data_IF_239298581350
#
_entry.id   IF_239298581350
#
_cell.length_a   1.000
_cell.length_b   1.000
_cell.length_c   1.000
_cell.angle_alpha   90.00
_cell.angle_beta   90.00
_cell.angle_gamma   90.00
#
_symmetry.space_group_name_H-M   'P 1'
#
loop_
_entity.id
_entity.type
_entity.pdbx_description
1 polymer ?
#
# COMPACT_ATOMS: atom_id res chain seq x y z
N UNK A 1 2.03 -62.88 -25.78
CA UNK A 1 1.54 -62.77 -24.85
C UNK A 1 2.58 -62.79 -23.71
N UNK A 2 1.70 -61.93 -22.73
CA UNK A 2 3.08 -61.62 -21.49
C UNK A 2 4.42 -61.22 -21.51
N UNK A 3 4.82 -60.46 -20.51
CA UNK A 3 4.37 -60.19 -19.34
C UNK A 3 5.50 -60.76 -18.49
N UNK A 4 6.57 -59.98 -18.09
CA UNK A 4 7.42 -59.53 -16.29
C UNK A 4 8.39 -59.42 -16.50
N UNK A 5 8.73 -58.21 -16.27
CA UNK A 5 9.09 -57.35 -15.28
C UNK A 5 10.63 -58.12 -14.39
N UNK A 6 11.33 -56.80 -14.27
CA UNK A 6 11.77 -55.67 -13.08
C UNK A 6 12.64 -56.80 -12.01
N UNK A 7 13.66 -56.73 -11.64
CA UNK A 7 14.44 -55.98 -10.28
C UNK A 7 16.00 -55.93 -10.59
N UNK A 8 16.40 -55.08 -10.60
CA UNK A 8 17.82 -54.88 -10.61
C UNK A 8 18.29 -53.42 -10.26
N UNK A 9 17.41 -53.64 -8.56
CA UNK A 9 17.39 -52.41 -7.66
C UNK A 9 18.79 -53.26 -6.13
N UNK A 10 19.87 -52.42 -6.40
CA UNK A 10 20.39 -51.71 -5.70
C UNK A 10 20.79 -52.90 -4.32
N UNK A 11 22.03 -53.71 -4.72
CA UNK A 11 22.33 -55.10 -3.79
C UNK A 11 23.88 -53.77 -3.00
N UNK A 12 23.53 -52.89 -2.18
CA UNK A 12 24.39 -52.48 -1.74
C UNK A 12 23.82 -51.04 -0.30
N UNK A 13 23.15 -51.94 0.43
CA UNK A 13 23.03 -51.55 1.41
C UNK A 13 22.69 -51.95 2.70
N UNK A 14 21.81 -53.10 2.94
CA UNK A 14 21.42 -54.46 3.49
C UNK A 14 22.83 -55.09 4.85
N UNK A 15 23.94 -54.71 4.48
CA UNK A 15 24.63 -55.63 5.25
C UNK A 15 25.30 -54.37 6.63
N UNK A 16 24.80 -53.66 6.55
CA UNK A 16 25.23 -52.61 7.61
C UNK A 16 24.34 -52.74 8.75
N UNK A 17 23.20 -52.99 8.21
CA UNK A 17 22.12 -52.90 9.87
C UNK A 17 21.98 -53.68 10.90
N UNK A 18 22.65 -54.82 10.54
CA UNK A 18 23.13 -56.49 11.24
C UNK A 18 23.76 -56.12 12.88
N UNK A 19 24.64 -55.34 12.96
CA UNK A 19 25.57 -54.84 13.82
C UNK A 19 25.23 -53.79 14.81
N UNK A 20 23.75 -53.06 14.60
CA UNK A 20 23.06 -52.37 15.52
C UNK A 20 22.43 -52.75 16.53
N UNK A 21 23.35 -52.20 17.92
CA UNK A 21 22.24 -52.12 19.41
C UNK A 21 20.75 -52.12 19.21
N UNK A 22 19.62 -52.92 19.43
CA UNK A 22 18.32 -52.76 19.23
C UNK A 22 17.58 -51.15 19.47
N UNK A 23 18.55 -49.93 20.32
CA UNK A 23 17.75 -49.08 20.60
C UNK A 23 18.39 -48.32 19.34
N UNK A 24 19.33 -48.75 18.88
CA UNK A 24 19.86 -47.60 17.20
C UNK A 24 19.26 -48.38 15.91
N UNK A 25 18.46 -49.77 16.24
CA UNK A 25 17.86 -49.94 14.69
C UNK A 25 16.43 -49.21 14.57
N UNK A 26 16.28 -49.04 15.72
CA UNK A 26 14.97 -48.37 16.04
C UNK A 26 14.75 -46.62 15.41
N UNK A 27 16.23 -46.10 15.62
CA UNK A 27 16.72 -45.09 15.33
C UNK A 27 16.70 -44.90 14.26
N UNK A 28 17.57 -45.72 13.48
CA UNK A 28 17.63 -45.69 12.20
C UNK A 28 16.62 -45.70 10.91
N UNK A 29 15.70 -46.71 11.53
CA UNK A 29 14.25 -46.84 11.07
C UNK A 29 13.34 -45.93 11.19
N UNK A 30 13.50 -45.39 12.51
CA UNK A 30 12.39 -43.66 12.00
C UNK A 30 12.69 -42.81 11.35
N UNK A 31 14.55 -42.72 11.83
CA UNK A 31 15.35 -41.53 10.52
C UNK A 31 14.76 -41.83 9.10
N UNK A 32 14.82 -43.41 8.35
CA UNK A 32 14.17 -43.63 7.22
C UNK A 32 12.89 -43.35 7.36
N UNK A 33 12.13 -43.33 7.92
CA UNK A 33 10.83 -43.46 7.44
C UNK A 33 10.13 -41.93 7.65
N UNK A 34 11.05 -41.16 8.63
CA UNK A 34 10.58 -39.48 8.50
C UNK A 34 11.46 -39.02 7.14
N UNK A 35 12.03 -39.79 6.82
CA UNK A 35 12.63 -39.10 5.74
C UNK A 35 12.06 -39.32 4.62
N UNK A 36 11.35 -40.68 4.36
CA UNK A 36 10.27 -41.07 3.24
C UNK A 36 9.46 -40.33 3.28
N UNK A 37 8.72 -39.94 4.54
CA UNK A 37 7.28 -39.30 4.68
C UNK A 37 8.04 -37.40 4.18
N UNK A 38 8.90 -36.90 4.38
CA UNK A 38 9.61 -36.10 4.15
C UNK A 38 9.57 -35.47 2.33
N UNK A 39 10.15 -36.70 2.23
CA UNK A 39 10.90 -36.83 0.40
C UNK A 39 9.12 -36.51 -0.36
N UNK A 40 8.51 -37.66 -0.11
CA UNK A 40 7.15 -37.26 -0.63
C UNK A 40 6.10 -36.02 -0.63
N UNK A 41 6.05 -35.59 0.66
CA UNK A 41 5.73 -34.36 0.53
C UNK A 41 5.84 -33.10 -0.21
N UNK A 42 7.26 -32.88 -0.21
CA UNK A 42 8.20 -32.28 -0.98
C UNK A 42 7.80 -32.07 -2.50
N UNK A 43 7.82 -33.50 -3.02
CA UNK A 43 7.02 -33.78 -4.13
C UNK A 43 5.99 -33.20 -4.52
N UNK A 44 4.87 -33.92 -3.40
CA UNK A 44 3.05 -33.26 -3.35
C UNK A 44 3.14 -31.90 -3.88
N UNK A 45 4.29 -30.98 -2.90
CA UNK A 45 4.06 -29.77 -2.79
C UNK A 45 4.36 -28.95 -4.22
N UNK A 46 5.80 -29.56 -4.61
CA UNK A 46 6.10 -29.00 -6.14
C UNK A 46 5.07 -29.24 -7.06
N UNK A 47 4.29 -30.98 -7.16
CA UNK A 47 3.65 -31.41 -8.54
C UNK A 47 2.27 -30.23 -7.90
N UNK A 48 1.62 -29.65 -7.05
CA UNK A 48 0.55 -29.00 -6.49
C UNK A 48 0.88 -27.72 -7.61
N UNK A 49 1.97 -27.25 -6.86
CA UNK A 49 2.53 -25.82 -7.67
C UNK A 49 2.52 -25.43 -9.08
N UNK A 50 2.94 -27.06 -9.81
CA UNK A 50 2.91 -27.16 -11.19
C UNK A 50 1.60 -27.16 -11.83
N UNK A 51 0.60 -28.06 -11.21
CA UNK A 51 -0.52 -27.86 -11.49
C UNK A 51 -1.19 -26.68 -11.34
N UNK A 52 -1.31 -26.06 -10.30
CA UNK A 52 -2.34 -24.31 -10.42
C UNK A 52 -1.28 -23.42 -11.13
N UNK A 53 -0.19 -23.32 -11.51
CA UNK A 53 0.69 -22.26 -11.84
C UNK A 53 0.38 -22.33 -13.32
N UNK A 54 -0.45 -20.89 -13.70
CA UNK A 54 -0.55 -20.71 -14.69
C UNK A 54 0.30 -19.32 -15.59
N UNK A 55 1.24 -19.43 -16.08
CA UNK A 55 1.95 -18.65 -16.71
C UNK A 55 3.86 -19.03 -17.30
N UNK A 56 4.55 -18.40 -17.74
CA UNK A 56 5.91 -18.41 -17.47
C UNK A 56 6.67 -19.70 -17.07
N UNK A 57 7.33 -20.33 -17.88
CA UNK A 57 7.87 -21.14 -17.04
C UNK A 57 9.31 -20.74 -15.70
N UNK A 58 9.88 -19.32 -16.71
CA UNK A 58 10.85 -19.37 -15.97
C UNK A 58 10.67 -18.53 -14.48
N UNK A 59 9.20 -17.80 -14.35
CA UNK A 59 9.08 -17.43 -13.14
C UNK A 59 8.61 -18.91 -12.10
N UNK A 60 8.00 -20.22 -12.48
CA UNK A 60 8.21 -21.07 -11.96
C UNK A 60 9.14 -22.12 -11.55
N UNK A 61 9.99 -21.90 -12.51
CA UNK A 61 11.96 -22.20 -12.39
C UNK A 61 12.24 -21.47 -11.00
N UNK A 62 12.40 -19.85 -11.08
CA UNK A 62 12.77 -19.59 -10.47
C UNK A 62 11.98 -19.51 -8.84
N UNK A 63 10.90 -19.54 -8.65
CA UNK A 63 10.16 -20.37 -7.46
C UNK A 63 11.04 -21.17 -6.99
N UNK A 64 11.03 -22.35 -7.65
CA UNK A 64 11.14 -23.96 -7.44
C UNK A 64 12.83 -24.15 -6.72
N UNK A 65 13.92 -22.72 -7.78
CA UNK A 65 15.14 -22.72 -7.37
C UNK A 65 15.20 -22.11 -5.95
N UNK A 66 14.50 -21.12 -5.50
CA UNK A 66 14.61 -20.34 -4.32
C UNK A 66 13.97 -21.13 -3.00
N UNK A 67 12.85 -22.02 -3.28
CA UNK A 67 12.05 -22.73 -2.40
C UNK A 67 13.18 -24.18 -2.22
N UNK A 68 13.74 -25.14 -3.04
CA UNK A 68 14.17 -26.31 -2.96
C UNK A 68 15.74 -26.57 -3.33
N UNK A 69 16.37 -24.86 -3.54
CA UNK A 69 18.24 -24.80 -2.87
C UNK A 69 18.50 -25.85 -4.46
N UNK A 70 19.85 -26.33 -3.98
CA UNK A 70 20.45 -27.24 -4.71
C UNK A 70 19.85 -28.37 -5.50
N UNK A 71 18.52 -28.85 -5.06
CA UNK A 71 17.93 -30.06 -5.33
C UNK A 71 16.79 -29.89 -6.22
N UNK A 72 16.47 -28.69 -6.49
CA UNK A 72 15.06 -27.99 -7.48
C UNK A 72 15.35 -28.42 -8.17
N UNK A 73 16.39 -28.87 -9.43
CA UNK A 73 16.56 -29.98 -10.68
C UNK A 73 15.40 -30.90 -10.63
N UNK A 74 16.45 -31.67 -9.58
CA UNK A 74 15.63 -32.85 -9.41
C UNK A 74 14.10 -33.05 -8.75
N UNK A 75 13.61 -32.05 -8.45
CA UNK A 75 12.65 -31.78 -7.49
C UNK A 75 11.62 -31.45 -8.76
N UNK A 76 12.19 -30.77 -9.95
CA UNK A 76 11.49 -29.85 -10.89
C UNK A 76 11.22 -31.19 -12.02
N UNK A 77 12.34 -32.04 -12.00
CA UNK A 77 11.99 -33.51 -13.29
C UNK A 77 11.06 -34.33 -12.36
N UNK A 78 11.49 -34.58 -11.21
CA UNK A 78 10.01 -35.63 -10.68
C UNK A 78 9.00 -34.83 -10.50
N UNK A 79 8.64 -33.86 -10.10
CA UNK A 79 6.92 -32.73 -10.22
C UNK A 79 6.22 -32.65 -12.09
N UNK A 80 7.31 -33.48 -13.03
CA UNK A 80 6.62 -33.73 -14.14
C UNK A 80 5.15 -34.28 -14.31
N UNK A 81 4.39 -33.79 -14.95
CA UNK A 81 3.16 -34.36 -15.78
C UNK A 81 2.09 -34.13 -14.08
N UNK A 82 2.26 -32.75 -13.83
CA UNK A 82 1.66 -32.19 -12.42
C UNK A 82 0.39 -32.41 -12.68
N UNK A 83 -0.85 -32.66 -12.28
CA UNK A 83 -2.68 -32.99 -12.76
C UNK A 83 -3.45 -32.37 -11.63
N UNK A 84 -4.52 -32.06 -11.84
CA UNK A 84 -5.78 -31.95 -11.12
C UNK A 84 -5.95 -33.05 -9.86
N UNK A 85 -5.23 -33.89 -10.21
CA UNK A 85 -5.18 -35.27 -8.85
C UNK A 85 -4.26 -34.81 -7.99
N UNK A 86 -3.10 -33.93 -8.13
CA UNK A 86 -2.15 -33.52 -7.10
C UNK A 86 -2.50 -32.55 -6.39
N UNK A 87 -4.06 -31.48 -6.87
CA UNK A 87 -4.11 -30.64 -6.20
C UNK A 87 -5.48 -31.26 -5.43
N UNK A 88 -6.18 -32.68 -5.09
CA UNK A 88 -6.73 -33.02 -4.36
C UNK A 88 -5.73 -33.93 -3.45
N UNK A 89 -5.08 -34.67 -3.96
CA UNK A 89 -3.56 -35.08 -2.98
C UNK A 89 -2.98 -33.57 -2.11
N UNK A 90 -3.14 -32.99 -2.28
CA UNK A 90 -2.11 -31.91 -1.76
C UNK A 90 -3.32 -31.33 -0.70
N UNK A 91 -4.76 -31.42 -1.17
CA UNK A 91 -5.61 -30.89 0.21
C UNK A 91 -5.71 -32.46 1.19
N UNK A 92 -6.09 -33.00 0.61
CA UNK A 92 -5.89 -34.57 1.42
C UNK A 92 -4.80 -34.79 2.78
N UNK A 93 -3.32 -33.98 2.26
CA UNK A 93 -2.31 -34.06 2.99
C UNK A 93 -1.94 -32.74 3.26
N UNK A 94 -3.07 -31.94 3.13
CA UNK A 94 -2.77 -30.20 4.12
C UNK A 94 -2.26 -30.22 5.45
N UNK A 95 -2.48 -31.17 5.80
CA UNK A 95 -1.61 -31.05 7.70
C UNK A 95 -0.35 -31.51 7.54
N UNK A 96 0.49 -32.52 6.73
CA UNK A 96 1.68 -32.54 6.40
C UNK A 96 2.64 -31.65 5.65
N UNK A 97 1.40 -30.81 4.91
CA UNK A 97 2.24 -29.69 3.72
C UNK A 97 2.41 -28.54 4.61
N UNK A 98 1.40 -28.32 5.69
CA UNK A 98 1.73 -27.11 6.24
C UNK A 98 2.55 -27.53 7.56
N UNK A 99 2.78 -28.69 8.17
CA UNK A 99 4.26 -28.72 9.15
C UNK A 99 5.55 -28.98 7.91
N UNK A 100 5.75 -29.51 6.76
CA UNK A 100 6.49 -28.57 6.16
C UNK A 100 6.88 -27.49 5.84
N UNK A 101 5.78 -26.80 5.50
CA UNK A 101 6.55 -25.23 5.38
C UNK A 101 6.29 -24.66 6.96
N UNK A 102 5.67 -25.24 7.58
CA UNK A 102 6.06 -24.36 9.25
C UNK A 102 7.62 -24.63 9.29
N UNK A 103 8.10 -25.65 9.43
CA UNK A 103 9.57 -26.02 9.41
C UNK A 103 10.40 -25.64 8.46
N UNK A 104 9.75 -24.77 7.74
CA UNK A 104 10.81 -24.04 6.51
C UNK A 104 10.81 -22.48 7.53
N UNK A 105 9.83 -21.77 7.73
CA UNK A 105 9.59 -20.79 8.55
C UNK A 105 10.92 -20.24 9.56
N UNK A 106 11.66 -19.45 9.14
CA UNK A 106 12.89 -18.91 10.23
C UNK A 106 12.53 -17.81 10.60
N UNK A 107 11.47 -16.65 10.54
CA UNK A 107 11.08 -15.25 11.29
C UNK A 107 9.42 -15.66 11.37
N UNK A 108 8.71 -16.33 12.37
CA UNK A 108 7.79 -16.37 12.51
C UNK A 108 7.06 -15.25 12.80
N UNK A 109 7.37 -13.45 13.33
CA UNK A 109 7.12 -12.35 12.96
C UNK A 109 6.62 -12.09 11.61
N UNK A 110 7.13 -12.30 10.48
CA UNK A 110 7.10 -11.65 8.95
C UNK A 110 5.68 -12.68 8.67
N UNK A 111 5.91 -14.17 9.07
CA UNK A 111 4.87 -14.79 8.46
C UNK A 111 3.78 -14.90 9.46
N UNK A 112 3.53 -14.36 10.46
CA UNK A 112 2.54 -13.88 10.83
C UNK A 112 2.24 -12.27 10.89
N UNK A 113 2.75 -11.59 10.35
CA UNK A 113 1.98 -10.26 9.87
C UNK A 113 1.75 -10.25 8.07
N UNK A 114 2.47 -11.28 7.37
CA UNK A 114 1.61 -11.70 6.36
C UNK A 114 0.49 -12.25 6.38
N UNK A 115 0.18 -13.17 7.35
CA UNK A 115 -0.70 -13.74 7.56
C UNK A 115 -1.79 -13.16 8.05
N UNK A 116 -1.95 -12.17 9.07
CA UNK A 116 -2.72 -11.65 9.37
C UNK A 116 -3.21 -10.06 8.43
N UNK A 117 -1.87 -9.82 8.00
CA UNK A 117 -2.63 -8.72 6.97
C UNK A 117 -2.76 -8.44 5.64
N UNK A 118 -1.31 -9.37 5.17
CA UNK A 118 -0.32 -9.11 4.04
C UNK A 118 -1.75 -10.02 3.07
N UNK A 119 -2.26 -10.97 3.47
CA UNK A 119 -2.90 -12.02 2.78
C UNK A 119 -4.20 -11.48 1.77
N UNK A 120 -4.59 -10.63 1.78
CA UNK A 120 -5.57 -9.30 1.00
C UNK A 120 -4.83 -8.89 -0.21
N UNK A 121 -3.90 -8.79 -0.26
CA UNK A 121 -2.91 -8.31 -1.43
C UNK A 121 -2.64 -9.81 -2.40
N UNK A 122 -3.12 -9.73 -3.54
CA UNK A 122 -2.66 -10.66 -4.43
C UNK A 122 -1.70 -10.41 -5.61
N UNK A 123 -1.14 -9.49 -5.97
CA UNK A 123 -0.03 -9.15 -6.49
C UNK A 123 1.30 -8.83 -6.38
N UNK A 124 2.28 -9.69 -7.48
CA UNK A 124 3.59 -9.55 -6.11
C UNK A 124 4.32 -8.04 -5.71
N UNK A 125 4.18 -7.31 -7.01
CA UNK A 125 4.66 -5.94 -6.70
C UNK A 125 3.68 -5.11 -4.98
N UNK A 126 2.44 -5.50 -5.38
CA UNK A 126 1.58 -5.31 -4.07
C UNK A 126 2.02 -5.67 -2.90
N UNK A 127 2.07 -7.04 -2.65
CA UNK A 127 2.62 -7.89 -1.80
C UNK A 127 3.71 -7.52 -1.27
N UNK A 128 4.86 -7.15 -1.84
CA UNK A 128 6.46 -6.60 -1.76
C UNK A 128 5.74 -5.27 -1.01
N UNK A 129 5.58 -4.35 -1.64
CA UNK A 129 5.13 -2.86 -1.07
C UNK A 129 4.68 -3.34 0.42
N UNK A 130 3.30 -3.77 0.19
CA UNK A 130 2.58 -4.23 1.80
C UNK A 130 3.68 -4.66 2.80
N UNK A 131 4.53 -5.68 2.57
CA UNK A 131 5.30 -5.79 3.61
C UNK A 131 6.49 -4.90 3.92
N UNK A 132 6.84 -4.09 3.10
CA UNK A 132 7.76 -3.14 3.06
C UNK A 132 7.07 -2.32 4.15
N UNK A 133 5.82 -2.07 3.93
CA UNK A 133 5.05 -1.03 5.01
C UNK A 133 4.72 -1.45 6.76
N UNK A 134 4.61 -2.81 6.46
CA UNK A 134 4.73 -3.69 7.56
C UNK A 134 6.48 -4.05 8.53
N UNK A 135 7.27 -3.18 7.91
CA UNK A 135 8.63 -2.87 8.66
C UNK A 135 9.56 -4.22 7.84
N UNK A 136 8.93 -4.98 7.07
CA UNK A 136 9.80 -6.14 7.04
C UNK A 136 9.91 -5.99 5.14
N UNK A 137 10.93 -5.66 4.96
CA UNK A 137 11.60 -5.41 3.62
C UNK A 137 12.38 -6.90 3.35
N UNK A 138 11.98 -7.27 1.85
CA UNK A 138 12.82 -8.55 1.22
C UNK A 138 11.78 -9.71 2.38
N UNK A 139 10.55 -9.12 2.67
CA UNK A 139 9.42 -10.68 3.17
C UNK A 139 9.15 -11.63 2.17
N UNK A 140 9.12 -11.13 0.55
CA UNK A 140 8.46 -11.77 -0.16
C UNK A 140 9.21 -12.91 -0.84
N UNK A 141 10.74 -13.01 -0.67
CA UNK A 141 11.54 -13.40 -1.46
C UNK A 141 12.18 -14.87 -0.01
N UNK A 142 11.66 -14.49 1.17
CA UNK A 142 11.71 -15.00 2.31
C UNK A 142 10.35 -16.12 2.49
N UNK A 143 9.37 -15.67 2.11
CA UNK A 143 7.79 -15.95 2.17
C UNK A 143 7.92 -17.49 0.98
N UNK A 144 8.10 -17.10 -0.11
CA UNK A 144 8.21 -17.95 -1.35
C UNK A 144 8.95 -18.77 -1.40
N UNK A 145 10.32 -18.96 -0.57
CA UNK A 145 11.20 -19.80 0.07
C UNK A 145 11.14 -20.78 0.98
N UNK A 146 10.08 -20.13 2.24
CA UNK A 146 9.34 -21.35 2.80
C UNK A 146 7.99 -21.69 2.45
N UNK A 147 7.55 -21.33 1.35
CA UNK A 147 6.45 -21.51 0.54
C UNK A 147 5.11 -21.64 1.33
N UNK A 148 5.27 -20.65 2.18
CA UNK A 148 4.18 -19.84 2.82
C UNK A 148 3.54 -18.75 1.89
N UNK A 149 4.04 -18.45 0.35
CA UNK A 149 3.27 -17.78 -1.34
C UNK A 149 4.02 -18.80 -1.64
N UNK A 150 3.00 -18.54 -2.95
CA UNK A 150 3.54 -19.10 -4.21
C UNK A 150 2.66 -18.22 -5.55
N UNK A 151 3.62 -18.22 -6.73
CA UNK A 151 2.99 -17.77 -7.98
C UNK A 151 2.11 -18.57 -8.54
N UNK A 152 0.77 -17.95 -8.91
CA UNK A 152 -0.40 -18.54 -9.49
C UNK A 152 -0.37 -18.23 -11.15
N UNK A 153 0.18 -17.20 -11.42
CA UNK A 153 0.26 -16.70 -12.84
C UNK A 153 1.77 -15.68 -12.48
N UNK A 154 2.18 -15.16 -13.82
CA UNK A 154 3.42 -14.33 -13.72
C UNK A 154 3.25 -13.13 -12.66
N UNK A 155 2.20 -12.74 -12.09
CA UNK A 155 2.20 -11.79 -11.30
C UNK A 155 1.21 -12.01 -10.14
N UNK A 156 0.77 -12.89 -9.84
CA UNK A 156 -0.37 -13.15 -8.94
C UNK A 156 0.57 -14.25 -7.95
N UNK A 157 0.26 -13.70 -6.82
CA UNK A 157 0.98 -14.58 -5.66
C UNK A 157 0.05 -14.86 -4.85
N UNK A 158 -0.43 -15.94 -3.83
CA UNK A 158 -0.99 -16.05 -2.67
C UNK A 158 -0.61 -17.13 -1.82
N UNK A 159 -1.16 -17.17 -0.50
CA UNK A 159 -0.55 -18.66 0.22
C UNK A 159 -1.76 -20.06 -0.72
N UNK A 160 -1.20 -20.82 -0.67
CA UNK A 160 -1.56 -22.20 -1.27
C UNK A 160 -3.04 -22.20 0.00
N UNK A 161 -4.30 -22.69 -0.88
CA UNK A 161 -4.92 -22.94 -0.30
C UNK A 161 -5.46 -24.00 1.06
N UNK A 162 -4.29 -25.06 0.84
CA UNK A 162 -3.84 -26.24 1.67
C UNK A 162 -3.04 -25.64 3.12
N UNK A 163 -3.16 -24.00 3.01
CA UNK A 163 -1.96 -23.50 4.35
C UNK A 163 -3.30 -22.89 5.33
N UNK A 164 -4.45 -22.92 4.85
CA UNK A 164 -5.85 -22.59 5.73
C UNK A 164 -5.09 -22.78 7.07
N UNK A 165 -5.07 -24.02 7.55
CA UNK A 165 -5.19 -24.00 9.20
C UNK A 165 -3.74 -23.63 9.89
N UNK A 166 -2.58 -23.36 9.10
CA UNK A 166 -1.30 -22.80 9.13
C UNK A 166 -1.29 -21.11 9.40
N UNK A 167 -2.22 -20.64 8.50
CA UNK A 167 -2.47 -19.14 8.61
C UNK A 167 -3.50 -18.98 9.38
N UNK A 168 -4.28 -19.66 10.04
CA UNK A 168 -4.77 -19.21 11.03
C UNK A 168 -4.43 -19.48 12.71
N UNK A 169 -3.12 -20.55 12.85
CA UNK A 169 -2.25 -20.15 13.83
C UNK A 169 -1.23 -19.86 13.68
N UNK A 170 -0.90 -18.69 12.65
CA UNK A 170 0.36 -17.46 12.96
C UNK A 170 -0.65 -16.36 13.04
N UNK A 171 -2.39 -16.13 12.54
CA UNK A 171 -2.31 -14.78 13.11
C UNK A 171 -3.11 -14.80 14.88
N UNK A 172 -2.63 -16.12 15.13
CA UNK A 172 -2.75 -15.78 16.60
C UNK A 172 -1.69 -15.05 17.48
N UNK A 173 -0.23 -15.32 16.66
CA UNK A 173 0.68 -14.71 17.44
C UNK A 173 0.44 -13.10 17.74
N UNK A 174 0.79 -13.01 18.97
CA UNK A 174 1.05 -11.53 19.05
C UNK A 174 2.57 -11.18 17.98
N UNK A 175 1.90 -9.82 16.91
CA UNK A 175 2.52 -9.49 16.49
C UNK A 175 2.45 -7.87 16.48
N UNK A 176 2.95 -6.95 17.35
CA UNK A 176 2.57 -5.45 17.42
C UNK A 176 3.09 -4.80 16.08
N UNK A 177 2.11 -4.05 15.66
CA UNK A 177 2.45 -3.53 14.95
C UNK A 177 2.53 -2.01 15.23
N UNK A 178 3.78 -1.25 15.32
CA UNK A 178 4.02 0.28 16.49
C UNK A 178 3.92 0.82 14.81
N UNK A 179 2.77 1.68 13.99
CA UNK A 179 2.70 2.56 13.48
C UNK A 179 1.13 3.64 14.23
N UNK A 180 2.03 4.19 14.24
CA UNK A 180 0.72 5.53 14.38
C UNK A 180 0.65 6.30 13.32
N UNK A 181 -0.57 6.19 12.91
CA UNK A 181 -0.71 7.04 11.28
C UNK A 181 -0.51 8.41 11.71
N UNK A 182 -1.16 8.76 12.25
CA UNK A 182 -1.34 10.28 12.59
C UNK A 182 0.25 11.15 12.55
N UNK A 183 1.01 10.54 13.57
CA UNK A 183 2.59 11.05 13.41
C UNK A 183 3.15 10.51 11.83
N UNK A 184 3.06 9.43 11.35
CA UNK A 184 3.06 9.02 10.23
C UNK A 184 3.30 10.35 9.28
N UNK A 185 1.68 10.47 9.13
CA UNK A 185 1.07 11.74 8.58
C UNK A 185 1.57 13.06 9.10
N UNK A 186 1.38 13.19 9.98
CA UNK A 186 1.90 14.59 10.58
C UNK A 186 3.32 15.39 9.88
N UNK A 187 4.08 14.25 10.04
CA UNK A 187 5.59 14.92 9.56
C UNK A 187 6.02 15.15 7.84
N UNK A 188 4.78 14.65 7.00
CA UNK A 188 4.33 15.31 5.83
C UNK A 188 3.44 16.11 5.93
N UNK A 189 2.73 16.95 7.02
CA UNK A 189 1.21 18.03 6.79
C UNK A 189 2.22 18.95 5.71
N UNK A 190 3.27 19.38 5.78
CA UNK A 190 3.59 20.87 5.06
C UNK A 190 4.23 20.37 3.71
N UNK A 191 4.22 19.20 3.06
CA UNK A 191 4.11 18.72 1.76
C UNK A 191 2.87 18.72 0.89
N UNK A 192 2.40 19.89 0.77
CA UNK A 192 1.00 20.14 0.44
C UNK A 192 0.88 19.43 -1.06
N UNK A 193 2.00 19.24 -1.50
CA UNK A 193 1.78 18.23 -3.05
C UNK A 193 1.59 17.09 -2.81
N UNK A 194 2.85 16.71 -2.02
CA UNK A 194 2.16 14.97 -1.69
C UNK A 194 1.45 14.59 -1.15
N UNK A 195 0.41 15.44 0.16
CA UNK A 195 -0.55 15.30 0.55
C UNK A 195 -1.56 15.51 -0.36
N UNK A 196 -2.01 16.63 -0.72
CA UNK A 196 -2.73 16.20 -1.87
C UNK A 196 -3.06 15.04 -2.80
N UNK A 197 -1.66 14.84 -3.07
CA UNK A 197 -1.92 13.46 -4.23
C UNK A 197 -2.24 12.23 -3.33
N UNK A 198 -1.99 12.20 -2.24
CA UNK A 198 -2.20 10.95 -1.31
C UNK A 198 -3.67 11.22 -1.47
N UNK A 199 -4.39 12.29 -1.17
CA UNK A 199 -6.37 12.09 -0.86
C UNK A 199 -6.76 12.19 -1.91
N UNK A 200 -6.25 12.68 -3.08
CA UNK A 200 -6.65 12.79 -4.70
C UNK A 200 -6.86 11.11 -4.52
N UNK A 201 -5.64 10.13 -4.22
CA UNK A 201 -5.89 8.82 -4.82
C UNK A 201 -6.46 8.04 -3.97
N UNK A 202 -6.58 8.30 -2.56
CA UNK A 202 -7.70 7.59 -1.51
C UNK A 202 -9.00 8.25 -1.95
N UNK A 203 -9.46 9.06 -2.61
CA UNK A 203 -10.88 9.50 -2.80
C UNK A 203 -11.04 8.52 -4.00
N UNK A 204 -10.29 8.88 -5.07
CA UNK A 204 -10.50 8.53 -6.63
C UNK A 204 -10.51 9.61 -7.21
N UNK A 205 -10.48 10.64 -6.78
CA UNK A 205 -11.07 12.11 -7.14
C UNK A 205 -10.21 12.79 -7.86
N UNK A 206 -9.03 12.29 -7.72
CA UNK A 206 -7.60 13.14 -8.68
C UNK A 206 -7.66 13.55 -9.71
N UNK A 207 -7.04 14.97 -9.76
CA UNK A 207 -7.40 16.04 -11.24
C UNK A 207 -5.75 16.02 -11.24
N UNK A 208 -5.10 15.21 -12.36
CA UNK A 208 -4.04 15.85 -12.65
C UNK A 208 -3.96 17.00 -13.70
N UNK A 209 -4.15 17.81 -13.94
CA UNK A 209 -4.53 18.96 -14.83
C UNK A 209 -4.71 20.32 -13.68
N UNK A 210 -5.14 19.83 -12.69
CA UNK A 210 -5.57 20.69 -11.31
C UNK A 210 -4.34 21.05 -10.75
N UNK A 211 -3.52 19.89 -10.24
CA UNK A 211 -2.73 19.38 -9.46
C UNK A 211 -1.34 19.91 -9.89
N UNK A 212 -1.06 19.53 -11.40
CA UNK A 212 -0.21 20.08 -12.52
C UNK A 212 -0.23 21.80 -12.04
N UNK A 213 -1.28 22.56 -12.06
CA UNK A 213 -1.14 24.00 -12.34
C UNK A 213 -0.91 24.43 -10.84
N UNK A 214 -1.28 23.73 -9.82
CA UNK A 214 -0.99 24.14 -7.89
C UNK A 214 0.64 23.37 -7.76
N UNK A 215 0.90 22.58 -8.00
CA UNK A 215 1.92 21.41 -7.79
C UNK A 215 2.91 21.16 -8.54
N UNK A 216 2.82 21.25 -9.60
CA UNK A 216 3.73 20.70 -11.07
C UNK A 216 3.28 19.12 -11.00
N UNK A 217 4.01 18.37 -11.95
CA UNK A 217 3.88 17.54 -12.06
C UNK A 217 3.68 16.62 -11.29
N UNK A 218 2.64 15.41 -11.35
CA UNK A 218 2.29 14.47 -10.11
C UNK A 218 3.78 13.54 -10.24
N UNK A 219 4.20 13.43 -8.78
CA UNK A 219 5.03 12.58 -8.85
C UNK A 219 4.76 10.89 -9.18
N UNK A 220 5.96 10.56 -10.10
CA UNK A 220 5.77 8.97 -10.13
C UNK A 220 6.21 7.72 -9.24
N UNK A 221 6.71 8.59 -8.20
CA UNK A 221 7.18 7.84 -6.63
C UNK A 221 6.40 8.43 -5.53
N UNK A 222 5.35 8.05 -4.66
CA UNK A 222 5.57 8.65 -3.11
C UNK A 222 5.33 7.82 -2.17
N UNK A 223 6.03 8.11 -1.34
CA UNK A 223 6.58 7.28 0.02
C UNK A 223 6.12 7.98 0.87
N UNK A 224 4.93 7.97 2.10
CA UNK A 224 4.88 8.58 2.64
C UNK A 224 4.87 7.86 4.17
N UNK A 225 5.96 7.63 4.81
CA UNK A 225 6.49 6.85 5.95
C UNK A 225 5.72 5.23 5.84
N UNK A 226 5.67 4.99 6.61
CA UNK A 226 5.03 3.71 6.99
C UNK A 226 3.48 3.62 6.35
N UNK A 227 2.58 4.49 6.26
CA UNK A 227 1.26 4.46 6.12
C UNK A 227 0.21 4.24 4.53
N UNK A 228 1.76 4.88 4.01
CA UNK A 228 1.30 4.18 1.84
C UNK A 228 2.49 4.48 1.10
N UNK A 229 2.53 3.76 0.00
CA UNK A 229 3.36 4.34 -1.02
C UNK A 229 2.04 3.80 -2.49
N UNK A 230 3.13 4.85 -3.27
CA UNK A 230 2.47 4.64 -4.50
C UNK A 230 3.54 4.65 -5.37
N UNK A 231 3.49 4.18 -6.28
CA UNK A 231 4.26 3.93 -7.65
C UNK A 231 3.24 3.82 -9.17
N UNK A 232 3.89 4.35 -9.77
CA UNK A 232 2.89 4.52 -11.71
C UNK A 232 2.25 3.47 -12.16
N UNK A 233 3.62 2.56 -11.84
CA UNK A 233 3.24 1.01 -12.57
C UNK A 233 1.75 0.06 -11.22
N UNK A 234 2.32 0.23 -10.30
CA UNK A 234 0.88 -0.44 -9.44
C UNK A 234 0.18 0.18 -9.15
N UNK A 235 0.47 1.14 -8.61
CA UNK A 235 -0.98 2.24 -8.00
C UNK A 235 -0.76 2.50 -6.59
N UNK A 236 -1.62 2.73 -5.80
CA UNK A 236 -1.78 3.41 -3.85
C UNK A 236 -1.75 1.63 -3.65
N UNK A 237 -0.87 1.35 -3.12
CA UNK A 237 -0.98 0.40 -1.74
C UNK A 237 -0.21 1.40 -0.41
N UNK A 238 -1.54 1.19 0.16
CA UNK A 238 -1.77 1.46 1.81
C UNK A 238 -1.29 -0.01 3.08
N UNK A 239 -0.95 0.81 3.88
CA UNK A 239 -0.23 -0.41 5.00
C UNK A 239 -0.98 -1.16 5.05
N UNK A 240 -1.30 -2.71 4.90
CA UNK A 240 -1.75 -3.92 4.74
C UNK A 240 -3.01 -3.68 6.66
N UNK A 241 -2.47 -3.16 7.51
CA UNK A 241 -2.69 -3.39 8.60
C UNK A 241 -4.13 -1.97 8.93
N UNK A 242 -3.91 -1.30 7.95
CA UNK A 242 -4.87 -0.32 8.32
C UNK A 242 -6.19 -0.28 6.71
N UNK A 243 -7.25 -0.01 6.76
CA UNK A 243 -7.82 0.35 5.38
C UNK A 243 -7.98 1.73 5.18
N UNK A 244 -7.86 2.11 3.40
CA UNK A 244 -7.99 3.16 3.13
C UNK A 244 -8.75 4.60 3.57
N UNK A 245 -9.46 3.98 4.16
CA UNK A 245 -10.82 5.10 4.59
C UNK A 245 -10.26 5.49 5.99
N UNK A 246 -9.44 4.30 6.93
CA UNK A 246 -8.66 4.74 7.95
C UNK A 246 -7.10 5.75 8.10
N UNK A 247 -6.76 5.58 6.89
CA UNK A 247 -6.37 6.44 6.35
C UNK A 247 -6.26 7.79 6.07
N UNK A 248 -7.90 8.03 5.18
CA UNK A 248 -8.20 8.87 4.66
C UNK A 248 -8.76 9.55 6.12
N UNK A 249 -9.05 9.32 6.89
CA UNK A 249 -10.03 9.54 7.88
C UNK A 249 -8.71 10.83 9.08
N UNK A 250 -7.40 10.17 8.79
CA UNK A 250 -6.55 10.73 9.90
C UNK A 250 -6.10 11.75 8.81
N UNK A 251 -5.83 11.75 7.64
CA UNK A 251 -5.28 12.72 7.10
C UNK A 251 -6.27 13.82 6.63
N UNK A 252 -7.62 13.84 6.76
CA UNK A 252 -8.50 14.53 6.93
C UNK A 252 -8.50 15.53 8.42
N UNK A 253 -8.21 14.60 9.37
CA UNK A 253 -7.84 15.10 11.18
C UNK A 253 -6.91 16.17 10.63
N UNK A 254 -6.26 15.79 10.23
CA UNK A 254 -4.71 16.55 10.03
C UNK A 254 -5.13 17.88 9.10
N UNK A 255 -5.77 18.01 8.35
CA UNK A 255 -6.05 18.77 7.40
C UNK A 255 -6.88 19.58 8.25
N UNK A 256 -7.97 19.35 8.81
CA UNK A 256 -8.70 20.24 9.37
C UNK A 256 -8.06 20.53 10.75
N UNK A 257 -7.56 20.53 11.35
CA UNK A 257 -6.53 21.08 12.74
C UNK A 257 -5.48 22.07 12.06
N UNK A 258 -5.08 21.92 10.38
CA UNK A 258 -4.32 22.78 10.01
C UNK A 258 -5.26 23.90 9.05
N UNK A 259 -6.58 23.82 8.57
CA UNK A 259 -7.66 24.64 8.41
C UNK A 259 -7.84 25.37 9.32
N UNK A 260 -8.36 25.03 10.71
CA UNK A 260 -8.90 25.36 11.54
C UNK A 260 -7.98 26.69 12.33
N UNK A 261 -6.39 26.28 12.39
CA UNK A 261 -4.89 26.75 11.99
C UNK A 261 -5.10 28.46 11.74
N UNK A 262 -5.51 27.92 10.39
CA UNK A 262 -5.33 28.96 9.25
C UNK A 262 -6.55 30.00 9.19
N UNK A 263 -7.58 29.39 9.73
CA UNK A 263 -9.04 30.42 9.57
C UNK A 263 -8.35 31.34 11.13
N UNK A 264 -8.04 30.94 11.99
CA UNK A 264 -8.19 31.34 13.26
C UNK A 264 -7.00 32.74 13.05
N UNK A 265 -6.00 32.74 12.50
CA UNK A 265 -4.91 33.20 11.73
C UNK A 265 -5.26 34.67 10.91
N UNK A 266 -7.05 34.05 9.88
CA UNK A 266 -6.93 35.34 9.10
C UNK A 266 -8.32 35.94 9.81
N UNK A 267 -8.77 35.52 10.88
CA UNK A 267 -10.23 36.33 11.41
C UNK A 267 -11.06 36.98 11.23
N UNK A 268 -11.18 35.88 9.74
CA UNK A 268 -12.44 36.28 8.54
C UNK A 268 -13.33 36.03 9.29
N UNK A 269 -14.52 37.04 9.25
CA UNK A 269 -15.69 37.39 9.83
C UNK A 269 -16.67 36.32 9.35
N UNK A 270 -17.36 35.82 9.90
CA UNK A 270 -19.01 34.30 9.76
C UNK A 270 -18.68 33.25 10.56
N UNK A 271 -19.38 31.99 9.95
CA UNK A 271 -19.53 30.97 10.41
C UNK A 271 -18.86 30.24 9.88
N UNK A 272 -17.69 29.45 10.43
CA UNK A 272 -16.08 28.77 9.93
C UNK A 272 -16.89 27.16 10.28
N UNK A 273 -16.84 25.92 9.03
CA UNK A 273 -16.76 24.75 9.31
C UNK A 273 -15.54 24.30 8.79
N UNK A 274 -15.31 22.87 9.30
CA UNK A 274 -14.65 21.93 8.22
C UNK A 274 -15.75 21.03 7.24
N UNK A 275 -16.13 21.06 6.47
CA UNK A 275 -16.75 20.56 5.12
C UNK A 275 -16.04 19.25 4.80
N UNK A 276 -16.68 17.74 5.48
CA UNK A 276 -15.97 16.77 5.11
C UNK A 276 -16.29 16.44 3.17
N UNK A 277 -17.46 17.08 2.60
CA UNK A 277 -17.61 16.86 1.54
C UNK A 277 -16.71 18.11 0.63
N UNK A 278 -16.58 19.34 0.87
CA UNK A 278 -15.51 19.81 0.57
C UNK A 278 -13.89 19.21 0.62
N UNK A 279 -13.75 18.86 2.08
CA UNK A 279 -12.44 18.28 2.29
C UNK A 279 -11.37 19.68 2.24
N UNK A 280 -12.40 20.79 3.06
CA UNK A 280 -11.03 21.39 3.22
C UNK A 280 -12.38 22.90 4.55
N UNK A 281 -11.52 23.38 5.31
CA UNK A 281 -12.33 24.32 6.04
C UNK A 281 -13.62 25.59 4.57
N UNK A 282 -14.80 25.58 5.19
CA UNK A 282 -15.78 26.47 4.25
C UNK A 282 -16.19 27.28 5.28
N UNK A 283 -15.88 29.04 4.89
CA UNK A 283 -16.76 29.77 5.28
C UNK A 283 -17.64 30.90 4.33
N UNK A 284 -18.85 30.83 4.74
CA UNK A 284 -19.56 31.31 3.79
C UNK A 284 -19.69 33.03 4.42
N UNK A 285 -19.47 34.08 3.32
CA UNK A 285 -19.22 35.29 3.29
C UNK A 285 -20.39 35.93 2.80
N UNK A 286 -20.99 36.86 2.99
CA UNK A 286 -22.06 37.84 2.39
C UNK A 286 -22.23 39.07 3.25
N UNK A 287 -21.91 40.38 2.31
CA UNK A 287 -21.57 41.35 2.35
C UNK A 287 -22.53 42.67 2.58
N UNK A 288 -23.80 42.24 1.84
CA UNK A 288 -24.65 42.36 1.58
C UNK A 288 -26.02 41.91 1.76
N UNK A 289 -26.13 40.65 1.76
CA UNK A 289 -27.00 39.93 1.09
C UNK A 289 -27.45 39.85 -0.31
N UNK A 290 -27.04 39.95 -1.21
CA UNK A 290 -27.21 40.11 -2.64
C UNK A 290 -26.16 38.87 -2.53
N UNK A 291 -26.27 38.02 -3.89
CA UNK A 291 -25.76 36.74 -4.51
C UNK A 291 -24.42 37.18 -5.11
N UNK A 292 -24.38 38.43 -5.86
CA UNK A 292 -22.84 38.53 -6.25
C UNK A 292 -21.74 39.26 -5.20
N UNK A 293 -22.35 39.11 -3.63
CA UNK A 293 -21.09 39.64 -2.57
C UNK A 293 -21.63 38.94 -1.91
N UNK A 294 -21.99 37.22 -2.48
CA UNK A 294 -21.86 36.54 -1.36
C UNK A 294 -21.19 35.27 -2.13
N UNK A 295 -19.85 34.52 -1.30
CA UNK A 295 -19.13 33.64 -1.45
C UNK A 295 -18.83 33.08 -0.57
N UNK A 296 -18.05 31.57 -1.14
CA UNK A 296 -17.66 30.69 -0.43
C UNK A 296 -15.99 30.35 -0.10
N UNK A 297 -15.61 31.19 0.89
CA UNK A 297 -14.02 30.99 1.09
C UNK A 297 -13.51 29.39 1.64
N UNK A 298 -13.08 28.89 0.83
CA UNK A 298 -12.42 27.54 1.66
C UNK A 298 -11.20 27.46 1.40
N UNK A 299 -10.45 26.85 2.93
CA UNK A 299 -9.45 27.73 3.38
C UNK A 299 -8.99 25.62 3.15
N UNK A 300 -8.38 25.83 2.14
CA UNK A 300 -7.36 24.15 2.06
C UNK A 300 -5.83 24.29 2.47
N UNK A 301 -5.55 23.79 3.29
CA UNK A 301 -4.18 23.86 3.70
C UNK A 301 -3.44 22.98 2.42
N UNK A 302 -3.61 21.78 2.46
CA UNK A 302 -3.56 21.13 0.41
C UNK A 302 -4.97 21.13 -0.08
N UNK A 303 -4.51 21.48 -1.74
CA UNK A 303 -5.82 21.15 -2.62
C UNK A 303 -6.48 20.27 -2.35
N UNK A 304 -7.82 20.37 -2.30
CA UNK A 304 -8.77 19.16 -2.51
C UNK A 304 -9.14 18.81 -3.93
N UNK A 305 -9.26 17.83 -4.62
CA UNK A 305 -10.00 17.51 -5.87
C UNK A 305 -11.53 17.44 -5.98
N UNK A 306 -12.30 17.45 -4.74
CA UNK A 306 -13.48 17.07 -4.79
C UNK A 306 -14.68 18.06 -5.41
N UNK A 307 -15.02 17.58 -6.34
CA UNK A 307 -15.89 17.61 -7.74
C UNK A 307 -16.62 18.86 -6.59
N UNK A 308 -17.40 18.76 -5.94
CA UNK A 308 -18.47 19.19 -4.88
C UNK A 308 -17.77 20.86 -4.89
N UNK A 309 -16.36 20.83 -4.64
CA UNK A 309 -15.84 21.99 -4.13
C UNK A 309 -15.66 22.84 -5.65
N UNK A 310 -15.39 21.71 -6.07
CA UNK A 310 -15.14 23.23 -7.81
C UNK A 310 -16.36 23.28 -8.42
N UNK A 311 -17.52 22.49 -8.69
CA UNK A 311 -18.54 22.59 -9.35
C UNK A 311 -19.84 23.29 -8.87
N UNK A 312 -19.52 23.30 -7.73
CA UNK A 312 -21.35 23.93 -6.39
C UNK A 312 -20.94 25.41 -6.05
N UNK A 313 -19.53 25.28 -5.85
CA UNK A 313 -19.25 27.24 -5.08
C UNK A 313 -19.62 27.98 -6.46
N UNK A 314 -20.16 28.69 -6.02
CA UNK A 314 -20.43 29.75 -6.34
C UNK A 314 -19.33 31.32 -5.73
N UNK A 315 -19.00 31.60 -6.45
CA UNK A 315 -17.62 33.20 -6.27
C UNK A 315 -17.33 32.91 -4.75
N UNK A 316 -16.31 31.31 -5.56
CA UNK A 316 -15.81 30.50 -4.71
C UNK A 316 -14.25 31.59 -4.60
N UNK A 317 -13.00 31.54 -3.39
CA UNK A 317 -12.12 31.94 -2.83
C UNK A 317 -11.20 30.90 -2.41
N UNK A 318 -10.21 30.34 -3.09
CA UNK A 318 -9.55 29.74 -2.32
C UNK A 318 -8.10 29.86 -1.79
N UNK A 319 -8.31 29.49 -0.46
CA UNK A 319 -7.19 29.71 0.23
C UNK A 319 -5.93 28.39 0.61
N UNK A 320 -4.80 28.83 0.03
CA UNK A 320 -3.97 27.71 0.49
C UNK A 320 -2.60 27.72 0.91
N UNK A 321 -2.03 27.03 1.50
CA UNK A 321 -0.79 26.92 1.71
C UNK A 321 0.15 26.88 1.39
N UNK A 322 1.22 27.67 1.82
CA UNK A 322 2.80 27.15 0.27
C UNK A 322 2.67 28.43 -0.53
N UNK A 323 3.40 28.37 -1.35
CA UNK A 323 3.97 29.78 -2.39
C UNK A 323 3.23 29.81 -4.26
N UNK A 324 2.71 30.55 -4.56
CA UNK A 324 2.07 30.34 -5.74
C UNK A 324 3.15 30.19 -6.59
N UNK A 325 2.99 29.34 -7.35
CA UNK A 325 3.52 28.32 -8.96
C UNK A 325 4.22 29.37 -9.53
N UNK A 326 5.20 29.39 -10.07
CA UNK A 326 5.55 30.65 -11.00
C UNK A 326 4.60 30.74 -12.27
N UNK A 327 4.27 29.54 -13.13
CA UNK A 327 3.48 29.43 -13.91
C UNK A 327 1.94 29.55 -13.74
N UNK A 328 1.58 29.93 -12.36
CA UNK A 328 -0.07 30.40 -12.13
C UNK A 328 -0.15 31.46 -12.28
N UNK A 329 -0.23 32.25 -13.25
CA UNK A 329 -0.56 33.95 -13.10
C UNK A 329 -2.08 34.21 -13.02
N UNK A 330 -2.88 33.57 -13.65
CA UNK A 330 -4.23 33.64 -13.65
C UNK A 330 -5.19 32.69 -13.41
N UNK A 331 -6.16 32.69 -12.62
CA UNK A 331 -7.37 31.21 -12.94
C UNK A 331 -8.86 31.81 -12.40
N UNK A 332 -9.65 30.73 -12.91
CA UNK A 332 -11.31 30.86 -12.69
C UNK A 332 -11.87 31.66 -11.39
N UNK A 333 -11.14 31.02 -10.13
CA UNK A 333 -11.26 31.56 -8.93
C UNK A 333 -10.16 32.43 -8.39
N UNK A 334 -10.36 33.38 -7.44
CA UNK A 334 -9.17 33.87 -6.70
C UNK A 334 -8.55 32.86 -5.93
N UNK A 335 -7.39 32.54 -5.70
CA UNK A 335 -6.33 31.80 -5.18
C UNK A 335 -5.30 32.95 -3.98
N UNK A 336 -5.43 32.52 -2.75
CA UNK A 336 -4.44 33.35 -1.75
C UNK A 336 -3.74 32.11 -1.33
N UNK A 337 -2.15 32.10 -1.71
CA UNK A 337 -1.16 31.42 -0.98
C UNK A 337 -0.79 31.92 0.55
N UNK A 338 -0.69 31.55 1.32
CA UNK A 338 -0.36 31.72 2.94
C UNK A 338 0.63 31.06 3.13
N UNK A 339 1.95 31.63 3.54
CA UNK A 339 3.21 31.75 3.78
C UNK A 339 3.92 32.45 4.91
N UNK A 340 3.68 31.98 6.20
CA UNK A 340 5.00 33.04 7.18
C UNK A 340 4.89 34.14 7.51
N UNK A 341 3.46 34.52 7.40
CA UNK A 341 2.61 35.84 7.23
C UNK A 341 2.57 36.54 6.25
N UNK A 342 3.27 35.95 4.89
CA UNK A 342 2.89 36.43 4.01
C UNK A 342 2.05 35.78 3.04
N UNK A 343 0.97 37.16 2.03
CA UNK A 343 0.04 36.38 1.31
C UNK A 343 0.18 36.80 -0.30
N UNK A 344 0.18 35.44 -0.83
CA UNK A 344 0.30 36.03 -2.68
C UNK A 344 -1.09 35.61 -3.12
N UNK A 345 -1.00 36.74 -3.78
CA UNK A 345 -2.62 36.70 -4.28
C UNK A 345 -2.87 36.90 -6.05
N UNK A 346 -3.89 35.47 -6.20
CA UNK A 346 -4.37 35.48 -7.78
C UNK A 346 -5.63 36.06 -7.97
N UNK A 347 -5.52 37.16 -8.32
CA UNK A 347 -7.37 37.43 -8.93
C UNK A 347 -8.01 36.83 -9.64
N UNK A 348 -9.34 36.50 -9.23
CA UNK A 348 -10.10 36.03 -10.60
C UNK A 348 -10.18 36.34 -11.34
N UNK A 349 -10.48 36.07 -12.92
CA UNK A 349 -11.04 36.68 -13.96
C UNK A 349 -11.56 37.51 -14.17
N UNK A 350 -12.93 36.93 -13.49
CA UNK A 350 -13.88 37.91 -13.02
C UNK A 350 -13.90 38.61 -11.96
N UNK A 351 -13.69 40.38 -12.30
CA UNK A 351 -13.48 40.99 -10.93
C UNK A 351 -14.85 41.06 -9.75
N UNK A 352 -14.59 40.47 -8.64
CA UNK A 352 -15.29 39.99 -7.09
C UNK A 352 -14.73 41.10 -5.85
N UNK A 353 -15.77 41.93 -5.80
CA UNK A 353 -15.88 42.61 -4.73
C UNK A 353 -15.19 41.70 -3.25
N UNK A 354 -15.72 40.54 -3.38
CA UNK A 354 -15.70 39.87 -2.09
C UNK A 354 -14.41 39.22 -1.96
N UNK A 355 -13.55 39.55 -3.04
CA UNK A 355 -11.67 39.02 -3.07
C UNK A 355 -11.06 40.86 -2.55
N UNK A 356 -11.43 41.78 -2.68
CA UNK A 356 -10.42 42.71 -2.29
C UNK A 356 -11.48 43.05 -1.26
N UNK A 357 -12.62 42.45 -0.85
CA UNK A 357 -12.87 42.34 0.62
C UNK A 357 -11.53 41.75 1.08
N UNK A 358 -11.40 40.13 1.11
CA UNK A 358 -10.40 39.62 1.59
C UNK A 358 -9.10 39.84 2.06
N UNK A 359 -8.67 41.00 0.54
CA UNK A 359 -7.51 41.53 0.18
C UNK A 359 -7.15 42.28 1.92
N UNK A 360 -8.76 43.19 2.22
CA UNK A 360 -8.13 44.22 3.02
C UNK A 360 -8.63 43.29 4.61
N UNK A 361 -9.15 41.90 4.55
CA UNK A 361 -9.24 41.26 5.56
C UNK A 361 -7.70 40.67 5.99
N UNK A 362 -7.21 40.51 4.98
CA UNK A 362 -5.50 39.66 5.21
C UNK A 362 -4.84 40.99 5.56
N UNK A 363 -4.68 42.51 5.21
CA UNK A 363 -4.20 43.39 5.61
C UNK A 363 -4.49 43.92 7.26
N UNK A 364 -5.59 43.57 7.23
CA UNK A 364 -6.21 43.97 9.03
C UNK A 364 -6.04 42.53 10.06
N UNK A 365 -5.72 41.78 9.15
CA UNK A 365 -4.98 40.02 9.95
C UNK A 365 -3.51 40.64 10.12
N UNK A 366 -3.29 41.59 9.54
CA UNK A 366 -1.47 41.80 10.04
C UNK A 366 -0.63 41.00 8.61
N UNK A 367 -0.95 40.42 7.49
CA UNK A 367 -0.16 39.38 6.36
C UNK A 367 0.20 41.05 5.54
N UNK A 368 1.46 40.25 4.74
CA UNK A 368 1.67 40.89 3.85
C UNK A 368 1.26 40.76 2.47
N UNK A 369 0.66 41.08 1.79
CA UNK A 369 0.30 41.24 0.63
C UNK A 369 0.68 41.32 -0.88
N UNK A 370 1.02 40.15 -1.57
CA UNK A 370 1.33 40.08 -2.67
C UNK A 370 0.83 40.18 -3.94
N UNK A 371 0.40 40.98 -4.36
CA UNK A 371 -0.48 41.31 -5.85
C UNK A 371 0.37 41.45 -7.19
N UNK A 372 -0.01 40.17 -7.62
CA UNK A 372 0.95 39.83 -8.65
C UNK A 372 1.10 40.69 -9.92
N UNK A 373 2.61 41.77 -9.58
CA UNK A 373 2.83 42.25 -10.93
C UNK A 373 4.45 42.12 -10.96
N UNK A 374 4.95 42.26 -9.42
CA UNK A 374 6.24 42.46 -8.69
C UNK A 374 6.86 41.08 -7.90
N UNK A 375 7.11 39.94 -8.89
CA UNK A 375 7.98 39.12 -8.46
C UNK A 375 9.24 38.60 -9.66
N UNK A 376 9.79 40.02 -9.93
CA UNK A 376 10.62 39.58 -10.30
C UNK A 376 12.30 40.62 -10.30
N UNK A 377 13.16 40.02 -9.35
CA UNK A 377 14.01 40.13 -8.64
C UNK A 377 13.80 40.35 -6.92
N UNK A 378 13.63 39.83 -6.20
CA UNK A 378 15.23 39.92 -5.27
C UNK A 378 16.14 38.65 -4.64
#
# INVERSE_FOLDING_TARGET
MCLKALNTTFCASAMGVRALKPRMKWIVILIFIVGQIHVDLVLIEARYQRAVFQGSEEVLKRDFQLRYGDKWQGVWEASGNASEEDIKKAEELAEGLAELVSARIDDLETAALYAKYGRNLTLEPQVKLGMELLGKAEALEKMLRWGLVMHFSDEVISAPPYLAKLLLKLIQHDVKLDVDLWEELERYSRDYSSMAFLEGLLTGDFDEELHKAFYGAPASQLKIGRAAVYTSDVGLVVNPAYSPEELLGVLLQIKKRRADMLARALSLHGEYEFSEEYRCGSQYISLDGSAEKSGVIAICPWLSYSRRLWRRARNLILIVEGSRPPQLRQFKYGVIFIRGGEAEVIKPYTPSKIFEYIIDVLYGAGFYVLEGEESSAF
#
